data_IF_998243702179
#
_entry.id   IF_998243702179
#
_cell.length_a   1.000
_cell.length_b   1.000
_cell.length_c   1.000
_cell.angle_alpha   90.00
_cell.angle_beta   90.00
_cell.angle_gamma   90.00
#
_symmetry.space_group_name_H-M   'P 1'
#
loop_
_entity.id
_entity.type
_entity.pdbx_description
1 polymer ?
#
# COMPACT_ATOMS: atom_id res chain seq x y z
N UNK A 1 -5.71 -1.61 0.75
CA UNK A 1 -6.52 -1.27 -0.26
C UNK A 1 -5.87 0.60 -0.96
N UNK A 2 -6.09 0.83 -2.02
CA UNK A 2 -5.10 2.11 -2.33
C UNK A 2 -6.77 3.24 -3.26
N UNK A 3 -6.78 3.94 -2.66
CA UNK A 3 -8.01 5.01 -3.27
C UNK A 3 -7.39 5.79 -4.16
N UNK A 4 -7.67 6.24 -5.39
CA UNK A 4 -7.14 7.07 -6.01
C UNK A 4 -8.49 7.68 -6.81
N UNK A 5 -8.45 8.97 -7.55
CA UNK A 5 -9.67 9.57 -7.83
C UNK A 5 -10.69 8.75 -8.88
N UNK A 6 -9.88 8.09 -9.76
CA UNK A 6 -11.03 7.30 -10.64
C UNK A 6 -11.20 5.86 -10.36
N UNK A 7 -10.01 5.00 -9.12
CA UNK A 7 -10.31 3.92 -9.02
C UNK A 7 -9.56 3.15 -8.18
N UNK A 8 -10.08 2.23 -7.37
CA UNK A 8 -9.47 1.75 -5.84
C UNK A 8 -8.89 0.22 -6.16
N UNK A 9 -7.60 0.03 -5.41
CA UNK A 9 -7.13 -0.95 -6.01
C UNK A 9 -6.92 -2.12 -4.88
N UNK A 10 -7.21 -3.40 -4.17
CA UNK A 10 -7.38 -3.88 -3.41
C UNK A 10 -6.34 -5.49 -3.85
N UNK A 11 -5.77 -5.82 -2.41
CA UNK A 11 -4.32 -6.75 -2.16
C UNK A 11 -5.20 -7.26 -0.79
N UNK A 12 -4.88 -8.39 -0.99
CA UNK A 12 -5.09 -9.37 0.43
C UNK A 12 -4.03 -10.46 0.77
N UNK A 13 -3.16 -10.08 1.84
CA UNK A 13 -2.09 -10.61 1.66
C UNK A 13 -1.97 -11.45 3.05
N UNK A 14 -1.04 -12.45 3.01
CA UNK A 14 -0.98 -13.62 4.03
C UNK A 14 0.30 -13.08 4.88
N UNK A 15 -0.30 -13.83 6.28
CA UNK A 15 0.88 -13.29 7.60
C UNK A 15 0.27 -12.12 7.94
N UNK A 16 0.34 -12.61 9.69
CA UNK A 16 0.18 -11.24 10.25
C UNK A 16 0.80 -9.57 10.56
N UNK A 17 1.96 -10.06 9.82
CA UNK A 17 3.04 -8.56 9.21
C UNK A 17 2.50 -8.28 8.09
N UNK A 18 1.83 -8.38 7.17
CA UNK A 18 1.39 -8.21 5.92
C UNK A 18 2.65 -8.26 4.84
N UNK A 19 3.46 -9.09 5.50
CA UNK A 19 5.11 -9.17 4.44
C UNK A 19 5.07 -10.91 3.60
N UNK A 20 3.74 -11.31 3.75
CA UNK A 20 3.25 -13.34 2.96
C UNK A 20 3.16 -12.99 1.47
N UNK A 21 2.76 -13.69 0.64
CA UNK A 21 2.45 -13.57 -0.40
C UNK A 21 0.85 -13.03 -0.67
N UNK A 22 0.55 -12.26 -1.66
CA UNK A 22 -0.31 -12.18 -2.51
C UNK A 22 -1.54 -13.26 -2.69
N UNK A 23 -2.52 -13.15 -2.06
CA UNK A 23 -3.39 -14.28 -2.04
C UNK A 23 -4.56 -13.66 -2.70
N UNK A 24 -5.24 -12.59 -3.03
CA UNK A 24 -5.97 -11.73 -4.19
C UNK A 24 -5.74 -10.79 -4.02
N UNK A 25 -6.18 -10.53 -4.92
CA UNK A 25 -6.31 -9.02 -6.30
C UNK A 25 -7.38 -8.78 -6.71
N UNK A 26 -8.04 -7.39 -6.59
CA UNK A 26 -9.28 -6.55 -6.77
C UNK A 26 -9.50 -5.43 -7.47
N UNK A 27 -10.01 -4.49 -8.15
CA UNK A 27 -9.51 -3.55 -8.51
C UNK A 27 -11.36 -3.10 -9.26
N UNK A 28 -11.94 -1.96 -8.59
CA UNK A 28 -12.81 -1.16 -9.19
C UNK A 28 -12.74 0.21 -9.88
N UNK A 29 -13.47 0.66 -10.67
CA UNK A 29 -13.61 2.04 -10.86
C UNK A 29 -13.83 2.85 -10.15
N UNK A 30 -13.77 4.06 -10.19
CA UNK A 30 -14.58 5.17 -9.26
C UNK A 30 -15.28 6.05 -10.47
N UNK A 31 -16.09 6.41 -10.36
CA UNK A 31 -16.85 7.24 -11.54
C UNK A 31 -16.60 8.34 -11.27
N UNK A 32 -16.44 9.43 -12.77
CA UNK A 32 -16.05 10.82 -11.63
C UNK A 32 -16.89 11.39 -11.51
N UNK A 33 -16.52 12.33 -10.36
CA UNK A 33 -16.76 13.55 -9.46
C UNK A 33 -18.31 14.20 -9.40
N UNK A 34 -19.63 13.95 -8.89
CA UNK A 34 -20.60 14.11 -8.17
C UNK A 34 -19.99 14.09 -6.59
N UNK A 35 -20.34 14.60 -5.45
CA UNK A 35 -20.41 14.33 -3.91
C UNK A 35 -20.86 13.76 -3.49
N UNK A 36 -21.93 12.78 -4.26
CA UNK A 36 -22.67 11.59 -4.50
C UNK A 36 -21.33 10.46 -4.53
N UNK A 37 -20.69 11.04 -5.32
CA UNK A 37 -19.61 9.86 -5.94
C UNK A 37 -18.67 9.35 -5.38
N UNK A 38 -18.07 10.05 -4.54
CA UNK A 38 -17.11 10.42 -3.28
C UNK A 38 -17.99 9.46 -2.10
N UNK A 39 -19.10 9.56 -1.75
CA UNK A 39 -20.03 9.35 -0.87
C UNK A 39 -20.36 7.45 -1.56
N UNK A 40 -20.46 7.12 -2.54
CA UNK A 40 -20.44 5.95 -3.22
C UNK A 40 -19.34 5.26 -3.44
N UNK A 41 -18.05 5.43 -3.49
CA UNK A 41 -16.61 4.89 -3.80
C UNK A 41 -16.12 4.85 -1.81
N UNK A 42 -16.80 5.81 -1.05
CA UNK A 42 -16.59 5.28 0.41
C UNK A 42 -17.47 4.31 0.85
N UNK A 43 -18.64 4.33 0.43
CA UNK A 43 -19.66 2.65 0.41
C UNK A 43 -19.10 1.39 -0.36
N UNK A 44 -18.62 1.80 -1.02
CA UNK A 44 -18.04 0.62 -2.37
C UNK A 44 -16.96 0.08 -1.55
N UNK A 45 -15.66 0.80 -1.45
CA UNK A 45 -14.99 0.36 -0.09
C UNK A 45 -15.48 -0.40 0.61
N UNK A 46 -16.59 -0.20 1.96
CA UNK A 46 -17.27 -0.36 3.13
C UNK A 46 -17.21 -1.58 2.55
N UNK A 47 -18.28 -2.02 1.36
CA UNK A 47 -18.83 -2.99 0.63
C UNK A 47 -17.90 -4.24 0.52
N UNK A 48 -16.46 -4.08 0.11
CA UNK A 48 -15.54 -4.28 -0.19
C UNK A 48 -14.82 -5.17 0.25
N UNK A 49 -14.97 -4.16 1.59
CA UNK A 49 -14.10 -4.69 2.91
C UNK A 49 -14.92 -5.88 3.84
N UNK A 50 -15.84 -5.67 3.42
CA UNK A 50 -17.03 -6.75 4.14
C UNK A 50 -17.08 -7.45 3.41
N UNK A 51 -17.13 -7.65 2.21
CA UNK A 51 -17.32 -8.76 0.83
C UNK A 51 -15.92 -9.67 1.22
N UNK A 52 -14.70 -9.02 1.62
CA UNK A 52 -13.36 -9.56 1.70
C UNK A 52 -13.20 -10.51 3.20
N UNK A 53 -13.38 -9.67 4.16
CA UNK A 53 -13.97 -10.53 5.57
C UNK A 53 -14.46 -11.88 5.10
N UNK A 54 -15.77 -11.50 4.50
CA UNK A 54 -17.07 -13.07 4.59
C UNK A 54 -16.15 -13.61 3.42
N UNK A 55 -15.51 -13.56 2.66
CA UNK A 55 -14.92 -14.45 1.62
C UNK A 55 -13.80 -15.44 2.30
N UNK A 56 -12.89 -14.04 2.98
CA UNK A 56 -11.70 -14.91 3.60
C UNK A 56 -12.00 -15.92 5.07
N UNK A 57 -13.10 -15.49 5.33
CA UNK A 57 -13.82 -16.65 6.32
C UNK A 57 -14.38 -17.95 5.76
N UNK A 58 -15.22 -17.90 5.14
CA UNK A 58 -15.59 -19.01 3.96
C UNK A 58 -14.00 -19.66 3.89
N UNK A 59 -12.81 -18.78 3.34
CA UNK A 59 -12.08 -19.85 3.06
C UNK A 59 -11.15 -20.04 3.83
N UNK A 60 -11.62 -20.10 5.24
CA UNK A 60 -10.99 -20.40 6.61
C UNK A 60 -9.09 -19.77 6.79
N UNK A 61 -9.73 -17.79 6.45
CA UNK A 61 -8.81 -17.26 7.19
C UNK A 61 -9.74 -16.79 7.82
N UNK A 62 -8.51 -15.66 8.66
CA UNK A 62 -9.37 -14.60 9.29
C UNK A 62 -8.89 -13.08 8.72
N UNK A 63 -9.32 -12.12 9.00
CA UNK A 63 -8.80 -10.48 7.97
C UNK A 63 -8.81 -10.20 9.73
N UNK A 64 -7.34 -9.99 9.67
CA UNK A 64 -6.54 -9.34 10.79
C UNK A 64 -6.81 -7.58 10.64
N UNK A 65 -6.16 -7.29 9.66
CA UNK A 65 -6.31 -5.77 9.82
C UNK A 65 -6.52 -5.50 8.28
N UNK A 66 -7.04 -4.04 8.22
CA UNK A 66 -7.33 -3.39 6.65
C UNK A 66 -6.86 -1.93 6.89
N UNK A 67 -5.42 -1.71 5.80
CA UNK A 67 -4.89 -0.47 5.89
C UNK A 67 -5.55 -0.17 4.42
N UNK A 68 -6.13 0.98 4.28
CA UNK A 68 -6.50 1.66 3.42
C UNK A 68 -5.95 3.12 3.02
N UNK A 69 -4.95 3.40 1.77
CA UNK A 69 -4.43 4.65 1.40
C UNK A 69 -5.29 5.53 0.52
N UNK A 70 -5.31 6.56 0.70
CA UNK A 70 -6.42 7.73 -0.26
C UNK A 70 -4.96 8.67 -0.74
N UNK A 71 -5.51 9.50 -1.45
CA UNK A 71 -4.70 10.37 -2.00
C UNK A 71 -5.39 11.95 -2.00
N UNK A 72 -6.66 12.37 -1.50
CA UNK A 72 -7.72 13.33 -1.79
C UNK A 72 -8.16 13.14 -0.02
N UNK A 73 -7.42 14.13 0.86
CA UNK A 73 -8.51 14.37 2.05
C UNK A 73 -9.94 14.07 2.36
N UNK A 74 -10.76 14.66 0.98
CA UNK A 74 -12.00 14.71 1.49
C UNK A 74 -12.46 13.37 1.16
N UNK A 75 -11.58 12.72 0.44
CA UNK A 75 -12.22 11.01 0.77
C UNK A 75 -11.91 10.13 1.49
N UNK A 76 -10.83 11.00 2.15
CA UNK A 76 -10.48 10.18 3.73
C UNK A 76 -11.64 10.54 4.74
N UNK A 77 -12.01 11.59 4.91
CA UNK A 77 -12.85 11.83 5.33
C UNK A 77 -14.20 11.34 5.55
N UNK A 78 -14.90 11.54 4.22
CA UNK A 78 -16.33 10.27 3.42
C UNK A 78 -15.70 8.95 4.05
N UNK A 79 -15.03 8.16 3.78
CA UNK A 79 -14.36 6.54 3.92
C UNK A 79 -14.49 6.95 5.82
N UNK A 80 -13.64 7.33 6.45
CA UNK A 80 -13.64 7.22 7.62
C UNK A 80 -15.30 7.37 8.28
N UNK A 81 -16.04 8.37 8.24
CA UNK A 81 -17.70 8.60 8.21
C UNK A 81 -18.17 7.57 7.78
N UNK A 82 -18.29 6.87 6.47
CA UNK A 82 -18.88 5.31 6.16
C UNK A 82 -18.52 4.41 7.66
N UNK A 83 -17.14 3.88 7.46
CA UNK A 83 -16.90 3.12 8.34
C UNK A 83 -16.91 3.42 9.97
N UNK A 84 -17.36 4.14 10.42
CA UNK A 84 -17.94 4.84 11.81
C UNK A 84 -19.44 4.28 11.52
N UNK A 85 -19.91 4.52 10.30
CA UNK A 85 -21.64 4.18 10.36
C UNK A 85 -22.05 2.72 9.84
N UNK A 86 -21.26 1.79 9.68
CA UNK A 86 -20.82 0.63 9.36
C UNK A 86 -20.28 -0.22 10.93
N UNK A 87 -19.22 0.55 11.57
CA UNK A 87 -18.66 -0.30 12.75
C UNK A 87 -17.86 -1.24 12.65
N UNK A 88 -17.14 -0.76 11.69
CA UNK A 88 -15.85 -1.54 10.82
C UNK A 88 -14.58 -1.15 11.90
N UNK A 89 -14.48 -1.72 12.83
CA UNK A 89 -13.24 -2.20 13.24
C UNK A 89 -11.79 -3.03 12.25
N UNK A 90 -10.31 -2.22 12.96
CA UNK A 90 -9.25 -2.64 12.29
C UNK A 90 -8.96 -2.46 11.05
N UNK A 91 -9.79 -1.15 10.66
CA UNK A 91 -9.09 -0.36 9.43
C UNK A 91 -8.52 1.02 10.07
N UNK A 92 -7.66 0.95 9.23
CA UNK A 92 -6.15 2.27 9.37
C UNK A 92 -6.27 3.15 8.21
N UNK A 93 -6.40 4.04 8.37
CA UNK A 93 -6.53 5.24 7.18
C UNK A 93 -5.34 5.70 7.14
N UNK A 94 -4.40 5.44 5.87
CA UNK A 94 -2.74 5.34 5.89
C UNK A 94 -2.62 6.64 4.98
N UNK A 95 -1.89 8.07 4.90
CA UNK A 95 -1.77 8.20 3.99
C UNK A 95 -0.65 7.61 2.85
N UNK A 96 -0.98 8.10 1.62
CA UNK A 96 -0.21 7.53 0.25
C UNK A 96 1.33 7.35 0.26
N UNK A 97 1.85 8.54 1.06
CA UNK A 97 3.15 8.87 1.61
C UNK A 97 3.27 7.56 2.43
N UNK A 98 2.77 7.69 3.77
CA UNK A 98 3.19 6.38 4.52
C UNK A 98 3.15 5.08 4.25
N UNK A 99 2.49 4.77 2.88
CA UNK A 99 2.19 3.38 2.63
C UNK A 99 3.53 3.37 1.77
N UNK A 100 4.22 4.08 0.89
CA UNK A 100 5.05 4.04 0.55
C UNK A 100 5.97 4.10 1.22
N UNK A 101 6.41 4.19 2.46
CA UNK A 101 7.14 4.29 3.88
C UNK A 101 7.61 2.67 4.18
N UNK A 102 6.43 2.18 4.25
CA UNK A 102 6.22 0.76 5.17
C UNK A 102 6.59 0.07 4.01
N UNK A 103 6.27 0.03 2.67
CA UNK A 103 6.96 -0.49 1.61
C UNK A 103 8.38 0.22 1.45
N UNK A 104 8.94 0.71 1.74
CA UNK A 104 10.56 0.95 1.53
C UNK A 104 11.41 0.35 2.63
N UNK A 105 10.34 -0.06 3.91
CA UNK A 105 10.70 -0.36 5.38
C UNK A 105 11.27 -1.82 4.98
N UNK A 106 10.10 -2.13 4.27
CA UNK A 106 9.85 -3.99 3.68
C UNK A 106 11.05 -4.33 2.98
N UNK A 107 10.90 -3.67 1.91
CA UNK A 107 12.20 -3.84 0.68
C UNK A 107 13.70 -3.76 0.86
N UNK A 108 13.88 -2.55 2.25
CA UNK A 108 14.98 -2.14 2.89
C UNK A 108 15.48 -3.31 3.82
N UNK A 109 15.10 -3.81 4.70
CA UNK A 109 14.28 -5.12 5.36
C UNK A 109 15.27 -6.55 4.91
N UNK A 110 14.02 -6.57 3.34
CA UNK A 110 14.76 -7.89 2.51
C UNK A 110 15.92 -7.59 1.37
N UNK A 111 16.33 -6.32 1.55
CA UNK A 111 17.84 -6.30 0.93
C UNK A 111 18.72 -5.91 1.86
N UNK A 112 18.48 -6.25 3.53
CA UNK A 112 19.59 -5.55 4.48
C UNK A 112 20.12 -4.42 4.04
N UNK A 113 19.45 -3.27 3.27
CA UNK A 113 20.22 -2.28 4.02
C UNK A 113 19.43 -1.75 5.14
N UNK A 114 20.48 -0.71 5.83
CA UNK A 114 20.28 -0.16 7.34
C UNK A 114 19.05 1.00 6.83
N UNK A 115 19.29 1.89 5.20
CA UNK A 115 18.53 3.25 5.24
C UNK A 115 18.08 3.35 3.70
N UNK A 116 17.16 3.29 3.17
CA UNK A 116 16.65 3.33 2.53
C UNK A 116 15.59 4.75 1.55
N UNK A 117 16.50 5.52 1.00
CA UNK A 117 15.77 6.81 0.08
C UNK A 117 14.24 6.25 -0.62
N UNK A 118 13.23 6.34 0.02
CA UNK A 118 11.91 6.56 -0.48
C UNK A 118 12.13 8.03 -1.40
N UNK A 119 11.73 8.32 -2.88
CA UNK A 119 11.24 8.75 -3.57
C UNK A 119 9.88 8.26 -4.12
N UNK A 120 8.92 9.32 -3.39
CA UNK A 120 7.57 9.05 -4.00
C UNK A 120 6.64 10.07 -4.40
N UNK A 121 6.38 9.61 -5.78
CA UNK A 121 6.06 10.45 -6.98
C UNK A 121 4.52 10.55 -7.42
N UNK A 122 4.07 11.58 -7.11
CA UNK A 122 2.37 12.12 -7.53
C UNK A 122 2.51 12.62 -9.08
N UNK A 123 1.53 13.05 -9.84
CA UNK A 123 1.59 14.00 -11.07
C UNK A 123 2.10 14.83 -11.01
N UNK A 124 1.70 16.03 -9.65
CA UNK A 124 2.19 17.34 -9.60
C UNK A 124 2.96 17.74 -8.37
N UNK A 125 3.26 16.79 -8.01
CA UNK A 125 4.78 16.76 -6.47
C UNK A 125 5.49 15.22 -6.38
N UNK A 126 6.66 15.82 -6.01
CA UNK A 126 7.29 14.58 -5.23
C UNK A 126 7.72 14.86 -4.36
N UNK A 127 7.89 13.36 -3.06
CA UNK A 127 8.13 13.33 -2.04
C UNK A 127 9.83 12.57 -1.72
N UNK A 128 11.02 12.96 -1.22
CA UNK A 128 12.30 12.27 -0.95
C UNK A 128 12.04 12.42 0.48
N UNK A 129 12.20 10.93 1.05
CA UNK A 129 12.49 11.05 2.42
C UNK A 129 13.50 9.92 2.50
N UNK A 130 14.16 9.60 3.64
CA UNK A 130 15.28 8.19 4.28
C UNK A 130 14.19 7.75 5.47
N UNK A 131 14.16 6.37 5.10
CA UNK A 131 13.07 5.51 5.54
C UNK A 131 14.32 4.61 6.27
N UNK A 132 14.34 4.39 7.58
CA UNK A 132 15.48 3.19 8.43
C UNK A 132 14.65 1.74 8.38
N UNK A 133 15.22 0.80 7.96
CA UNK A 133 14.75 -0.65 7.85
C UNK A 133 14.17 -1.29 8.82
N UNK A 134 15.37 -0.32 10.08
CA UNK A 134 15.17 -0.99 11.92
C UNK A 134 13.60 -0.84 12.61
N UNK A 135 13.26 0.18 12.51
CA UNK A 135 12.60 0.67 12.99
C UNK A 135 11.15 1.42 12.23
N UNK A 136 11.56 1.70 11.10
CA UNK A 136 10.33 2.51 9.79
C UNK A 136 10.67 4.18 10.03
N UNK A 137 11.28 4.36 10.91
CA UNK A 137 11.66 6.18 11.08
C UNK A 137 12.20 6.74 10.03
N UNK A 138 11.43 7.55 9.92
CA UNK A 138 11.58 8.52 8.61
C UNK A 138 12.52 9.62 8.98
N UNK A 139 13.36 10.30 8.24
CA UNK A 139 14.25 11.32 8.10
C UNK A 139 14.60 12.33 6.89
N UNK A 140 15.18 13.24 6.84
CA UNK A 140 15.25 13.84 5.20
C UNK A 140 14.13 14.02 4.56
N UNK A 141 12.95 14.24 5.27
CA UNK A 141 11.71 14.53 3.97
C UNK A 141 11.83 16.20 3.19
N UNK A 142 12.17 15.67 2.15
CA UNK A 142 12.08 17.04 1.20
C UNK A 142 10.71 16.74 -0.01
N UNK A 143 9.64 17.35 0.18
CA UNK A 143 8.80 17.55 -0.69
C UNK A 143 9.10 18.82 -1.98
N UNK A 144 8.46 18.70 -2.84
CA UNK A 144 9.05 19.46 -3.87
C UNK A 144 7.92 19.24 -5.14
N UNK A 145 7.07 20.94 -5.68
CA UNK A 145 6.34 20.56 -6.78
C UNK A 145 7.16 20.39 -7.92
N UNK A 146 6.32 19.66 -8.73
CA UNK A 146 6.61 19.01 -10.07
C UNK A 146 6.19 20.23 -11.36
N UNK A 147 6.90 20.62 -12.56
CA UNK A 147 6.70 21.31 -13.49
C UNK A 147 5.38 20.56 -13.99
N UNK A 148 4.53 21.85 -15.00
CA UNK A 148 3.57 20.57 -15.61
C UNK A 148 4.47 20.14 -17.52
N UNK A 149 5.23 20.39 -17.67
CA UNK A 149 6.11 19.90 -18.52
C UNK A 149 6.94 18.84 -17.68
N UNK A 150 6.25 17.50 -18.71
CA UNK A 150 7.14 16.14 -18.40
C UNK A 150 8.90 15.97 -18.33
N UNK A 151 9.43 16.84 -19.17
CA UNK A 151 11.03 17.03 -19.25
C UNK A 151 11.78 17.78 -18.29
N UNK A 152 11.29 18.80 -17.85
CA UNK A 152 11.39 19.43 -16.61
C UNK A 152 11.03 18.95 -15.88
N UNK A 153 9.97 18.01 -15.39
CA UNK A 153 9.42 17.25 -14.19
C UNK A 153 10.68 16.16 -13.94
N UNK A 154 11.20 15.68 -15.30
CA UNK A 154 12.18 13.99 -14.93
C UNK A 154 13.39 14.81 -14.65
N UNK A 155 13.44 15.94 -15.21
CA UNK A 155 14.82 16.78 -14.62
C UNK A 155 14.94 17.09 -13.31
N UNK A 156 13.84 17.50 -12.71
CA UNK A 156 14.27 17.89 -10.83
C UNK A 156 13.68 16.26 -10.02
N UNK A 157 13.05 15.55 -10.49
CA UNK A 157 13.05 13.93 -9.79
C UNK A 157 14.85 13.60 -10.13
N UNK A 158 14.96 13.73 -11.20
CA UNK A 158 16.75 13.31 -11.29
C UNK A 158 17.53 14.48 -10.36
N UNK A 159 17.47 15.33 -10.31
CA UNK A 159 18.09 16.23 -9.38
C UNK A 159 17.81 15.52 -7.88
N UNK A 160 16.30 15.38 -7.42
CA UNK A 160 16.02 14.96 -6.00
C UNK A 160 16.62 13.43 -5.83
N UNK A 161 17.12 12.59 -6.94
CA UNK A 161 17.80 11.45 -7.00
C UNK A 161 18.94 11.40 -6.01
N UNK A 162 19.50 12.52 -7.36
CA UNK A 162 21.48 12.85 -7.22
C UNK A 162 21.61 13.39 -5.78
N UNK A 163 20.68 14.30 -5.24
CA UNK A 163 20.49 14.81 -3.80
C UNK A 163 20.94 13.66 -3.15
N UNK A 164 20.50 12.60 -3.29
CA UNK A 164 20.19 11.79 -2.02
C UNK A 164 21.18 10.77 -1.60
N UNK A 165 22.57 10.82 -2.23
CA UNK A 165 23.87 10.62 -2.44
C UNK A 165 25.05 11.64 -1.12
N UNK A 166 24.43 12.88 -0.81
CA UNK A 166 24.68 13.93 -0.23
C UNK A 166 24.12 14.17 0.82
N UNK A 167 23.09 13.50 1.09
CA UNK A 167 22.23 13.03 2.60
C UNK A 167 23.18 12.59 3.62
N UNK A 168 23.21 13.14 4.72
CA UNK A 168 23.89 13.10 6.11
C UNK A 168 23.60 11.21 5.97
N UNK A 169 22.17 11.14 6.31
CA UNK A 169 21.60 9.53 6.20
C UNK A 169 22.73 8.55 5.44
N UNK A 170 22.58 8.83 4.52
CA UNK A 170 24.07 7.99 3.34
C UNK A 170 23.11 6.59 3.27
N UNK A 171 21.84 7.22 2.49
CA UNK A 171 20.85 5.97 1.91
C UNK A 171 21.18 5.02 1.26
N UNK A 172 21.46 3.31 1.46
CA UNK A 172 21.97 2.37 0.45
C UNK A 172 21.40 2.06 -0.66
N UNK A 173 20.46 2.67 -1.01
CA UNK A 173 19.61 2.67 -2.23
C UNK A 173 18.64 3.44 -2.29
N UNK A 174 17.95 3.70 -3.58
CA UNK A 174 16.72 4.63 -3.62
C UNK A 174 15.71 3.52 -4.46
N UNK A 175 14.21 3.28 -3.25
CA UNK A 175 13.03 2.60 -3.65
C UNK A 175 12.39 4.11 -4.00
N UNK A 176 11.96 3.83 -5.37
CA UNK A 176 10.86 4.84 -6.09
C UNK A 176 9.48 3.94 -5.94
N UNK A 177 8.14 4.80 -5.55
CA UNK A 177 7.13 4.63 -5.41
C UNK A 177 6.09 5.19 -6.43
N UNK A 178 5.40 5.22 -7.38
CA UNK A 178 4.90 6.00 -8.17
C UNK A 178 2.70 6.17 -8.30
N UNK A 179 2.61 6.86 -7.68
CA UNK A 179 1.14 7.35 -7.78
C UNK A 179 0.33 7.78 -8.97
N UNK A 180 0.20 7.19 -9.92
CA UNK A 180 -0.70 7.52 -11.35
C UNK A 180 0.31 8.02 -12.69
N UNK A 181 1.40 7.73 -11.84
CA UNK A 181 2.57 8.08 -12.77
C UNK A 181 3.38 6.43 -14.03
N UNK A 182 4.01 6.41 -14.94
CA UNK A 182 4.37 5.81 -15.36
C UNK A 182 5.54 5.32 -14.94
N UNK A 183 6.01 4.73 -14.01
CA UNK A 183 7.75 4.94 -13.50
C UNK A 183 8.56 4.16 -14.51
N UNK A 184 7.83 2.96 -15.45
CA UNK A 184 8.99 2.66 -16.76
C UNK A 184 9.63 3.05 -17.73
N UNK A 185 9.09 4.71 -17.84
CA UNK A 185 8.96 5.76 -18.62
C UNK A 185 10.48 6.59 -18.40
N UNK A 186 10.10 7.16 -16.75
CA UNK A 186 11.56 7.98 -16.37
C UNK A 186 12.82 7.25 -15.31
N UNK A 187 12.31 5.96 -15.16
CA UNK A 187 13.33 5.47 -14.34
C UNK A 187 14.88 5.23 -15.14
N UNK A 188 14.93 5.43 -16.49
CA UNK A 188 16.16 5.28 -17.06
C UNK A 188 16.86 6.57 -16.94
N UNK A 189 16.18 7.65 -16.85
CA UNK A 189 16.82 9.17 -16.53
C UNK A 189 17.03 9.01 -14.84
N UNK A 190 16.49 8.85 -13.80
CA UNK A 190 16.50 8.64 -12.82
C UNK A 190 17.88 7.90 -12.16
N UNK A 191 17.93 6.25 -12.91
CA UNK A 191 19.24 5.35 -12.58
C UNK A 191 20.73 6.06 -13.30
N UNK A 192 20.22 7.12 -14.36
CA UNK A 192 21.44 7.87 -14.66
C UNK A 192 22.05 9.61 -13.74
N UNK A 193 21.38 9.40 -13.03
CA UNK A 193 21.21 10.85 -12.29
C UNK A 193 22.42 10.20 -10.68
N UNK A 194 22.16 9.01 -10.46
CA UNK A 194 22.81 8.44 -9.29
C UNK A 194 23.28 7.20 -9.22
N UNK A 195 24.80 7.13 -8.44
CA UNK A 195 25.22 6.17 -8.28
C UNK A 195 24.60 4.52 -6.87
N UNK A 196 23.58 5.49 -6.59
CA UNK A 196 22.93 4.58 -5.62
C UNK A 196 21.98 3.64 -6.36
N UNK A 197 21.99 2.16 -6.24
CA UNK A 197 20.93 1.06 -6.49
C UNK A 197 19.39 1.91 -6.83
N UNK A 198 18.90 1.89 -7.25
CA UNK A 198 17.49 1.88 -7.63
C UNK A 198 16.46 0.87 -7.99
N UNK A 199 15.57 0.75 -7.36
CA UNK A 199 14.41 -0.33 -7.12
C UNK A 199 13.00 0.79 -7.34
N UNK A 200 12.16 -0.42 -7.95
CA UNK A 200 10.76 -0.09 -7.54
C UNK A 200 10.07 -1.64 -7.45
N UNK A 201 8.40 -1.28 -6.77
CA UNK A 201 7.72 -2.10 -6.60
C UNK A 201 7.54 -3.46 -7.83
N UNK A 202 7.50 -4.56 -7.50
CA UNK A 202 7.53 -5.71 -8.37
C UNK A 202 5.69 -5.39 -9.30
N UNK A 203 5.26 -4.83 -8.65
CA UNK A 203 3.28 -4.20 -9.04
C UNK A 203 3.28 -3.38 -8.38
N UNK A 204 3.82 -1.88 -9.50
CA UNK A 204 3.62 -0.54 -9.30
C UNK A 204 2.34 -0.27 -9.15
N UNK A 205 1.56 -0.98 -9.53
CA UNK A 205 -0.15 -0.48 -9.53
C UNK A 205 -0.60 -0.90 -8.03
N UNK A 206 -0.36 -2.27 -7.49
CA UNK A 206 -0.83 -2.51 -6.33
C UNK A 206 0.89 -2.20 -5.21
N UNK A 207 1.39 -1.72 -5.42
CA UNK A 207 1.99 -1.56 -4.19
C UNK A 207 1.96 -0.31 -3.00
N UNK A 208 0.69 0.81 -3.13
CA UNK A 208 0.47 1.62 -2.42
C UNK A 208 -0.46 0.70 -1.63
N UNK A 209 -1.47 -0.20 -2.08
CA UNK A 209 -2.50 -1.18 -1.53
C UNK A 209 -1.71 -1.76 0.30
N UNK A 210 -0.96 -2.84 -0.68
CA UNK A 210 0.51 -3.36 -0.11
C UNK A 210 1.37 -2.48 1.54
N UNK A 211 2.02 -1.18 0.46
CA UNK A 211 2.17 -0.43 1.97
C UNK A 211 1.29 -0.12 2.73
N UNK A 212 -0.14 0.36 2.57
CA UNK A 212 -1.09 -0.08 3.35
C UNK A 212 -1.64 -1.08 4.44
N UNK A 213 -1.65 -2.16 3.51
CA UNK A 213 -1.39 -3.71 4.51
C UNK A 213 -0.71 -3.40 5.49
N UNK A 214 1.18 -3.34 4.74
CA UNK A 214 2.41 -3.22 6.15
C UNK A 214 1.64 -1.94 6.94
N UNK A 215 1.81 -0.99 6.45
CA UNK A 215 1.57 -0.13 7.64
C UNK A 215 0.50 0.05 8.55
N UNK A 216 -0.92 -1.04 8.50
CA UNK A 216 -2.00 -1.31 9.46
C UNK A 216 -1.15 -2.55 10.38
N UNK A 217 -0.68 -3.65 9.75
CA UNK A 217 0.01 -4.38 10.22
C UNK A 217 0.96 -4.02 11.77
N UNK A 218 1.79 -3.14 11.09
CA UNK A 218 2.56 -2.57 12.38
C UNK A 218 2.19 -0.89 13.17
N UNK A 219 1.26 -0.76 12.96
CA UNK A 219 0.36 0.25 13.78
C UNK A 219 0.98 1.00 15.09
N UNK A 220 1.18 -0.18 15.89
CA UNK A 220 1.90 0.63 17.06
C UNK A 220 3.78 1.30 16.96
N UNK A 221 4.13 1.19 15.84
CA UNK A 221 5.41 1.72 15.28
C UNK A 221 5.68 2.88 14.74
N UNK A 222 4.09 3.29 14.54
CA UNK A 222 3.86 4.80 13.28
C UNK A 222 3.28 5.76 14.44
N UNK A 223 3.07 5.33 15.90
CA UNK A 223 2.60 6.50 16.69
C UNK A 223 3.45 7.18 17.19
N UNK A 224 4.86 6.68 16.95
CA UNK A 224 6.09 7.42 17.34
C UNK A 224 6.44 9.08 15.99
N UNK A 225 6.29 8.38 14.98
CA UNK A 225 6.70 9.15 13.93
C UNK A 225 5.07 10.31 13.87
N UNK A 226 4.43 9.97 13.62
CA UNK A 226 3.07 11.12 13.76
C UNK A 226 3.87 12.48 14.71
N UNK A 227 4.22 12.37 15.74
CA UNK A 227 4.54 13.35 16.36
C UNK A 227 6.00 14.27 15.61
N UNK A 228 6.71 14.06 14.74
CA UNK A 228 7.93 14.55 14.40
C UNK A 228 7.31 15.27 12.70
N UNK A 229 5.96 14.54 12.48
CA UNK A 229 5.81 14.87 11.07
C UNK A 229 4.66 16.27 11.51
N UNK A 230 4.36 16.11 12.74
CA UNK A 230 3.33 17.11 13.04
C UNK A 230 4.83 18.82 13.17
N UNK A 231 5.88 18.35 13.59
CA UNK A 231 6.91 19.32 13.27
C UNK A 231 7.65 19.65 12.44
N UNK A 232 7.51 18.76 11.26
CA UNK A 232 7.63 18.79 9.61
C UNK A 232 6.64 19.94 9.10
N UNK A 233 5.64 19.58 9.23
CA UNK A 233 4.56 20.59 8.69
C UNK A 233 4.31 22.03 9.15
N UNK A 234 4.97 22.37 10.22
CA UNK A 234 5.05 23.85 10.25
C UNK A 234 5.82 24.73 9.66
N UNK A 235 5.69 25.02 8.47
CA UNK A 235 6.63 26.49 7.71
C UNK A 235 7.01 27.25 9.02
N UNK A 236 7.88 27.41 9.17
CA UNK A 236 8.32 28.48 10.32
C UNK A 236 7.81 30.39 9.91
N UNK A 237 6.75 30.59 8.59
CA UNK A 237 7.07 31.38 7.85
C UNK A 237 5.19 31.91 8.01
N UNK A 238 4.46 30.93 9.10
CA UNK A 238 2.97 31.68 9.33
C UNK A 238 2.53 31.42 8.18
N UNK A 239 2.97 30.45 6.73
CA UNK A 239 1.83 30.10 6.12
C UNK A 239 1.13 28.58 6.58
N UNK A 240 -0.22 28.67 7.05
CA UNK A 240 -1.12 27.54 7.68
C UNK A 240 -1.54 26.88 6.60
N UNK A 241 -1.29 25.58 5.98
CA UNK A 241 -1.97 24.64 4.93
C UNK A 241 -3.49 24.71 5.59
N UNK A 242 -4.66 25.30 4.70
CA UNK A 242 -5.36 25.47 5.10
C UNK A 242 -6.39 23.62 4.95
N UNK A 243 -5.60 22.89 4.54
CA UNK A 243 -6.10 21.57 4.54
C UNK A 243 -5.22 20.45 5.33
N UNK A 244 -4.28 20.95 6.39
CA UNK A 244 -3.67 20.53 7.30
C UNK A 244 -4.27 19.82 8.40
N UNK A 245 -4.88 18.51 8.39
CA UNK A 245 -5.98 18.13 9.61
C UNK A 245 -4.73 17.93 10.72
N UNK A 246 -4.51 18.73 11.90
CA UNK A 246 -4.23 18.36 13.03
C UNK A 246 -5.00 17.51 14.03
N UNK A 247 -4.86 16.30 14.93
CA UNK A 247 -5.81 15.46 15.08
C UNK A 247 -5.85 16.27 17.10
N UNK A 248 -6.98 17.39 16.92
CA UNK A 248 -7.17 17.58 18.56
C UNK A 248 -6.88 19.45 18.27
N UNK A 249 -7.23 20.25 17.50
CA UNK A 249 -7.35 21.50 18.23
C UNK A 249 -8.90 22.14 17.92
N UNK A 250 -9.47 21.94 18.96
CA UNK A 250 -10.91 23.00 19.44
C UNK A 250 -10.78 24.47 18.73
N UNK A 251 -11.83 24.11 17.73
CA UNK A 251 -11.97 25.98 17.02
C UNK A 251 -12.37 26.77 18.35
N UNK A 252 -11.29 27.68 18.67
CA UNK A 252 -12.02 28.79 19.62
C UNK A 252 -12.15 29.80 18.55
N UNK A 253 -13.46 30.92 18.81
CA UNK A 253 -13.95 31.42 17.55
C UNK A 253 -12.98 32.56 18.01
N UNK A 254 -12.33 33.33 17.41
CA UNK A 254 -11.75 34.57 17.52
C UNK A 254 -12.68 35.83 17.77
N UNK A 255 -13.13 36.05 18.41
CA UNK A 255 -13.79 36.92 18.86
C UNK A 255 -13.77 37.82 20.19
N UNK A 256 -12.53 37.67 21.32
CA UNK A 256 -12.63 38.06 22.48
C UNK A 256 -11.57 38.81 22.61
N UNK A 257 -11.50 40.37 22.82
CA UNK A 257 -10.61 41.47 23.02
C UNK A 257 -10.04 40.76 24.81
N UNK A 258 -9.16 41.72 24.92
CA UNK A 258 -8.19 41.89 25.87
C UNK A 258 -9.37 41.49 27.20
N UNK A 259 -9.36 40.32 27.67
CA UNK A 259 -9.08 40.06 29.26
C UNK A 259 -9.53 38.59 29.83
N UNK A 260 -8.37 38.39 29.60
CA UNK A 260 -8.01 37.02 30.30
C UNK A 260 -7.81 37.01 31.43
N UNK A 261 -8.77 37.14 32.37
CA UNK A 261 -9.05 36.99 33.84
C UNK A 261 -9.60 35.16 34.11
N UNK A 262 -8.62 34.45 34.54
CA UNK A 262 -9.89 33.80 35.20
C UNK A 262 -10.09 33.99 36.87
N UNK A 263 -11.59 33.82 36.54
CA UNK A 263 -11.92 33.61 37.71
C UNK A 263 -13.62 33.19 37.99
N UNK A 264 -13.73 32.09 38.48
CA UNK A 264 -15.09 31.45 39.33
C UNK A 264 -14.81 32.20 40.23
N UNK A 265 -15.36 33.30 40.57
CA UNK A 265 -16.07 34.18 41.45
C UNK A 265 -17.56 33.92 41.45
N UNK A 266 -18.22 33.05 41.82
CA UNK A 266 -19.38 33.43 42.07
C UNK A 266 -20.60 34.33 43.31
N UNK A 267 -20.45 35.35 42.82
CA UNK A 267 -21.28 36.43 44.00
C UNK A 267 -22.71 35.62 44.10
N UNK A 268 -22.80 34.89 45.79
CA UNK A 268 -24.02 34.52 45.95
C UNK A 268 -25.09 35.95 46.80
N UNK A 269 -25.53 36.38 45.51
CA UNK A 269 -26.91 37.42 46.02
C UNK A 269 -28.28 36.47 46.60
N UNK A 270 -28.39 36.67 47.78
CA UNK A 270 -29.91 36.16 48.19
C UNK A 270 -31.15 36.85 47.79
N UNK A 271 -32.23 36.38 48.29
CA UNK A 271 -33.36 37.25 47.70
C UNK A 271 -34.47 37.35 46.58
N UNK A 272 -34.92 36.75 46.24
CA UNK A 272 -36.38 37.28 46.25
C UNK A 272 -36.88 35.73 46.36
N UNK A 273 -37.69 35.10 47.01
CA UNK A 273 -39.19 34.49 46.66
C UNK A 273 -40.55 35.13 46.42
N UNK A 274 -40.88 34.67 45.35
CA UNK A 274 -42.28 34.58 45.09
C UNK A 274 -42.80 33.69 44.83
N UNK A 275 -43.69 33.02 45.01
CA UNK A 275 -45.20 31.61 44.53
C UNK A 275 -46.08 32.47 43.96
N UNK A 276 -46.82 31.49 42.94
CA UNK A 276 -47.82 31.47 42.29
C UNK A 276 -48.18 31.72 41.30
N UNK A 277 -48.65 30.55 40.35
CA UNK A 277 -49.75 30.39 39.87
C UNK A 277 -50.68 31.12 39.18
N UNK A 278 -50.95 30.80 37.66
CA UNK A 278 -51.72 30.63 36.47
C UNK A 278 -52.75 31.70 36.09
N UNK A 279 -52.72 31.47 34.19
CA UNK A 279 -53.21 31.84 33.44
C UNK A 279 -53.87 33.36 32.90
N UNK A 280 -54.14 33.05 31.19
CA UNK A 280 -54.77 33.77 30.81
C UNK A 280 -54.59 35.32 30.34
N UNK A 281 -55.02 35.75 29.10
CA UNK A 281 -55.27 35.05 27.92
C UNK A 281 -54.80 35.90 26.75
N UNK A 282 -54.66 35.75 25.36
CA UNK A 282 -55.07 36.66 24.35
C UNK A 282 -53.83 36.04 23.00
N UNK A 283 -54.73 35.12 21.88
CA UNK A 283 -56.17 35.47 21.01
C UNK A 283 -55.66 34.90 19.74
N UNK A 284 -56.54 33.97 19.20
CA UNK A 284 -56.75 33.48 18.05
C UNK A 284 -56.54 33.98 16.44
N UNK A 285 -55.82 33.31 16.18
CA UNK A 285 -56.21 32.93 14.58
C UNK A 285 -55.29 31.70 13.84
N UNK A 286 -56.41 31.18 13.06
CA UNK A 286 -56.15 29.54 12.28
C UNK A 286 -55.25 29.94 11.21
N UNK A 287 -54.59 28.94 11.09
CA UNK A 287 -54.08 28.28 9.47
C UNK A 287 -53.01 26.84 9.76
N UNK A 288 -53.73 25.80 10.21
CA UNK A 288 -53.70 24.70 9.14
C UNK A 288 -52.38 24.15 9.47
N UNK A 289 -52.06 22.99 10.34
CA UNK A 289 -51.42 21.84 9.93
C UNK A 289 -52.17 20.27 9.18
N UNK A 290 -51.59 19.61 8.63
CA UNK A 290 -52.70 18.55 8.56
C UNK A 290 -51.79 17.28 9.50
N UNK A 291 -53.12 16.90 10.14
CA UNK A 291 -52.97 15.65 11.01
C UNK A 291 -52.07 14.70 10.60
N UNK A 292 -51.14 14.06 11.50
CA UNK A 292 -50.49 12.41 11.73
C UNK A 292 -51.77 11.61 11.35
N UNK A 293 -52.22 10.47 10.90
CA UNK A 293 -52.98 9.72 10.77
C UNK A 293 -52.15 7.99 10.49
N UNK A 294 -52.01 7.53 11.22
CA UNK A 294 -51.50 5.75 11.31
C UNK A 294 -52.74 4.84 10.00
N UNK A 295 -51.63 4.58 8.80
CA UNK A 295 -52.26 3.74 8.25
C UNK A 295 -51.09 1.92 8.01
N UNK A 296 -51.98 1.53 9.29
CA UNK A 296 -51.30 0.05 8.64
C UNK A 296 -52.31 -0.39 7.97
N UNK A 297 -51.42 -1.73 7.09
CA UNK A 297 -52.36 -2.53 6.14
C UNK A 297 -52.43 -2.02 4.99
N UNK A 298 -51.30 -1.68 3.74
CA UNK A 298 -51.62 -2.63 2.41
C UNK A 298 -50.07 -3.23 2.14
N UNK A 299 -49.86 -4.61 1.76
CA UNK A 299 -48.68 -5.11 1.47
C UNK A 299 -48.90 -6.65 1.97
N UNK A 300 -49.89 -7.37 1.58
CA UNK A 300 -50.09 -8.59 1.91
C UNK A 300 -49.87 -9.73 0.52
N UNK A 301 -49.69 -9.21 -0.40
CA UNK A 301 -49.77 -9.92 -1.76
C UNK A 301 -48.19 -10.08 -2.71
N UNK A 302 -47.10 -9.21 -2.46
CA UNK A 302 -46.45 -9.61 -2.90
C UNK A 302 -45.13 -10.46 -2.55
N UNK A 303 -45.19 -10.75 -1.07
CA UNK A 303 -44.74 -11.54 -0.43
C UNK A 303 -44.43 -13.19 -0.75
N UNK A 304 -45.80 -13.52 -0.57
CA UNK A 304 -46.07 -14.76 -1.48
C UNK A 304 -45.35 -15.67 -2.44
N UNK A 305 -45.41 -14.89 -3.54
CA UNK A 305 -44.40 -15.05 -4.82
C UNK A 305 -43.05 -15.36 -4.35
N UNK A 306 -42.29 -14.40 -3.96
CA UNK A 306 -40.88 -14.63 -3.41
C UNK A 306 -40.76 -15.92 -2.85
N UNK A 307 -41.41 -16.55 -2.20
CA UNK A 307 -41.22 -17.24 -0.75
C UNK A 307 -41.40 -18.68 -1.45
N UNK A 308 -42.75 -18.93 -2.54
CA UNK A 308 -43.12 -19.74 -3.63
C UNK A 308 -41.80 -19.94 -4.69
N UNK A 309 -41.06 -19.13 -4.59
CA UNK A 309 -39.74 -19.22 -5.75
C UNK A 309 -38.71 -19.52 -5.16
N UNK A 310 -38.69 -18.97 -4.04
CA UNK A 310 -37.24 -19.94 -3.02
C UNK A 310 -37.44 -20.84 -2.88
N UNK A 311 -38.27 -21.28 -2.66
CA UNK A 311 -38.98 -23.11 -2.26
C UNK A 311 -38.73 -23.86 -3.81
N UNK A 312 -38.88 -23.63 -4.97
CA UNK A 312 -38.99 -24.16 -6.17
C UNK A 312 -37.41 -23.71 -6.42
N UNK A 313 -36.95 -22.95 -6.37
CA UNK A 313 -35.46 -23.19 -6.40
C UNK A 313 -34.67 -23.65 -5.34
N UNK A 314 -34.97 -24.03 -4.09
CA UNK A 314 -34.39 -25.23 -3.39
C UNK A 314 -34.26 -26.45 -3.50
N UNK A 315 -35.51 -26.39 -4.07
CA UNK A 315 -35.60 -28.06 -4.41
C UNK A 315 -35.39 -28.81 -5.60
N UNK A 316 -35.17 -27.63 -6.83
CA UNK A 316 -34.80 -27.82 -8.15
C UNK A 316 -32.65 -27.56 -7.93
N UNK A 317 -32.18 -27.32 -6.80
CA UNK A 317 -31.08 -27.35 -6.44
C UNK A 317 -30.87 -28.79 -5.92
N UNK A 318 -31.44 -29.10 -5.17
CA UNK A 318 -31.44 -30.27 -4.77
C UNK A 318 -31.40 -32.01 -5.42
N UNK A 319 -32.23 -31.41 -6.60
CA UNK A 319 -32.38 -32.55 -7.38
C UNK A 319 -30.89 -32.71 -8.52
N UNK A 320 -30.71 -31.28 -8.35
CA UNK A 320 -29.47 -31.73 -9.51
C UNK A 320 -27.71 -32.15 -8.55
N UNK A 321 -27.94 -32.27 -7.78
CA UNK A 321 -26.94 -33.01 -6.81
C UNK A 321 -27.40 -34.56 -7.17
N UNK A 322 -27.42 -35.29 -8.71
CA UNK A 322 -27.16 -36.46 -8.11
C UNK A 322 -25.29 -36.93 -8.21
N UNK A 323 -24.56 -37.64 -7.28
CA UNK A 323 -23.27 -37.77 -6.62
C UNK A 323 -23.24 -38.56 -7.37
N UNK A 324 -22.46 -38.58 -8.51
CA UNK A 324 -21.15 -39.17 -9.15
C UNK A 324 -20.36 -39.59 -8.15
N UNK A 325 -20.61 -40.71 -7.26
CA UNK A 325 -19.62 -41.26 -6.13
C UNK A 325 -19.55 -42.42 -7.65
N UNK A 326 -18.65 -43.15 -7.90
CA UNK A 326 -17.94 -44.24 -8.74
C UNK A 326 -16.95 -43.78 -9.53
N UNK A 327 -15.66 -43.18 -10.14
CA UNK A 327 -14.76 -43.09 -10.76
C UNK A 327 -13.66 -42.73 -9.98
N UNK A 328 -12.63 -43.91 -9.20
CA UNK A 328 -11.29 -43.40 -8.68
C UNK A 328 -10.61 -43.70 -9.77
N UNK A 329 -9.71 -43.11 -10.20
CA UNK A 329 -8.60 -42.77 -10.59
C UNK A 329 -7.64 -44.02 -10.28
N UNK A 330 -7.39 -44.86 -10.77
CA UNK A 330 -6.10 -45.76 -10.27
C UNK A 330 -5.22 -45.48 -10.80
N UNK A 331 -4.10 -45.26 -10.27
CA UNK A 331 -2.87 -44.46 -10.76
C UNK A 331 -1.35 -45.75 -10.68
N UNK A 332 -1.85 -46.52 -12.14
CA UNK A 332 -1.02 -47.84 -12.89
C UNK A 332 -1.30 -48.13 -14.33
N UNK A 333 -1.28 -46.84 -14.69
CA UNK A 333 -1.58 -46.87 -16.16
C UNK A 333 -1.33 -45.57 -17.01
N UNK A 334 0.09 -45.46 -16.65
CA UNK A 334 0.39 -44.30 -17.56
C UNK A 334 1.91 -45.18 -18.04
N UNK A 335 2.19 -45.82 -19.25
CA UNK A 335 2.75 -46.46 -19.92
C UNK A 335 3.51 -45.53 -20.69
N UNK A 336 4.41 -44.92 -20.16
CA UNK A 336 5.68 -44.27 -20.91
C UNK A 336 6.12 -45.09 -21.79
N UNK A 337 5.86 -45.10 -22.87
CA UNK A 337 6.89 -45.41 -24.52
C UNK A 337 7.76 -44.52 -24.58
N UNK A 338 8.92 -44.86 -23.54
CA UNK A 338 10.54 -44.49 -24.08
C UNK A 338 10.92 -45.14 -25.16
N UNK A 339 11.85 -44.21 -25.61
CA UNK A 339 12.68 -45.16 -26.30
C UNK A 339 13.49 -46.05 -26.20
N UNK A 340 13.63 -47.03 -26.75
CA UNK A 340 14.31 -48.20 -26.05
C UNK A 340 15.87 -48.02 -25.97
N UNK A 341 16.32 -48.07 -24.50
CA UNK A 341 18.10 -47.86 -24.50
C UNK A 341 18.01 -49.52 -23.52
N UNK A 342 18.74 -50.51 -24.27
CA UNK A 342 18.95 -52.27 -23.68
C UNK A 342 20.01 -51.85 -22.61
N UNK A 343 19.19 -52.58 -20.87
CA UNK A 343 19.68 -52.65 -19.86
C UNK A 343 21.13 -53.19 -19.57
N UNK A 344 22.36 -52.35 -18.81
CA UNK A 344 23.29 -53.46 -18.60
C UNK A 344 23.26 -54.56 -17.84
N UNK A 345 24.31 -55.58 -18.45
CA UNK A 345 24.53 -57.33 -17.83
C UNK A 345 25.34 -56.85 -16.41
N UNK A 346 24.91 -57.88 -15.32
CA UNK A 346 25.19 -58.20 -13.99
C UNK A 346 26.79 -58.79 -14.23
N UNK A 347 27.78 -58.09 -13.45
CA UNK A 347 29.24 -58.01 -12.79
C UNK A 347 29.72 -59.70 -13.40
N UNK A 348 30.89 -59.98 -13.93
CA UNK A 348 31.55 -61.22 -13.96
C UNK A 348 32.87 -61.05 -13.25
N UNK A 349 33.25 -62.12 -12.13
CA UNK A 349 34.81 -61.86 -11.08
C UNK A 349 35.59 -61.01 -11.55
N UNK A 350 36.55 -60.44 -10.60
CA UNK A 350 37.36 -60.06 -10.51
C UNK A 350 39.08 -61.22 -10.04
N UNK A 351 40.51 -61.38 -10.27
CA UNK A 351 40.95 -62.26 -9.67
C UNK A 351 42.09 -61.67 -10.06
N UNK A 352 42.69 -61.30 -8.81
CA UNK A 352 44.01 -61.32 -8.85
C UNK A 352 45.84 -60.60 -9.53
N UNK A 353 45.90 -59.32 -8.91
CA UNK A 353 47.42 -58.74 -9.33
C UNK A 353 48.69 -59.94 -9.29
N UNK A 354 50.03 -59.53 -10.32
CA UNK A 354 51.54 -60.05 -9.55
C UNK A 354 52.09 -58.81 -10.31
N UNK A 355 53.26 -58.48 -9.49
CA UNK A 355 54.08 -57.88 -9.23
C UNK A 355 55.41 -56.65 -10.23
N UNK A 356 55.45 -55.67 -9.92
CA UNK A 356 56.17 -54.78 -10.18
C UNK A 356 57.67 -55.33 -10.34
N UNK A 357 58.51 -54.82 -11.14
CA UNK A 357 60.00 -54.05 -11.43
C UNK A 357 60.78 -53.72 -12.62
N UNK A 358 61.78 -52.71 -13.07
CA UNK A 358 62.10 -51.49 -12.37
C UNK A 358 62.37 -50.69 -13.58
N UNK A 359 62.75 -49.16 -13.40
CA UNK A 359 63.03 -48.30 -14.26
C UNK A 359 63.92 -47.98 -14.78
N UNK A 360 64.51 -47.49 -16.00
CA UNK A 360 65.49 -46.72 -16.34
C UNK A 360 65.58 -45.59 -16.34
N UNK A 361 66.80 -44.59 -16.84
CA UNK A 361 66.90 -43.70 -16.26
C UNK A 361 66.63 -42.71 -17.07
N UNK A 362 67.05 -41.07 -16.64
CA UNK A 362 66.61 -39.78 -17.50
C UNK A 362 67.00 -38.97 -18.92
N UNK A 363 66.52 -38.39 -19.76
CA UNK A 363 67.10 -37.23 -20.69
C UNK A 363 66.43 -36.07 -20.69
N UNK A 364 66.89 -35.00 -20.53
CA UNK A 364 67.21 -33.48 -21.07
C UNK A 364 66.10 -33.15 -21.84
N UNK A 365 65.80 -31.95 -21.87
CA UNK A 365 64.88 -31.32 -22.45
C UNK A 365 65.03 -30.66 -23.68
N UNK A 366 63.86 -30.90 -24.94
CA UNK A 366 63.97 -29.85 -25.76
C UNK A 366 63.47 -28.11 -25.35
N UNK A 367 64.39 -27.69 -26.35
CA UNK A 367 64.13 -26.20 -26.72
C UNK A 367 62.90 -25.87 -26.89
N UNK A 368 62.20 -24.84 -26.85
CA UNK A 368 61.62 -23.68 -26.57
C UNK A 368 62.23 -22.71 -27.63
N UNK A 369 61.34 -22.62 -29.08
CA UNK A 369 61.61 -21.80 -29.71
C UNK A 369 61.01 -20.15 -29.50
N UNK A 370 61.56 -19.04 -29.37
CA UNK A 370 61.56 -17.83 -29.29
C UNK A 370 60.61 -17.09 -30.74
N UNK A 371 59.89 -16.65 -30.69
CA UNK A 371 59.24 -15.76 -31.81
C UNK A 371 59.68 -14.26 -31.64
N UNK A 372 60.07 -13.38 -33.20
CA UNK A 372 60.87 -12.40 -33.44
C UNK A 372 60.20 -11.49 -33.04
N UNK A 373 60.78 -10.36 -32.89
CA UNK A 373 60.24 -9.11 -31.99
C UNK A 373 60.17 -8.23 -33.50
N UNK A 374 59.14 -7.22 -33.40
CA UNK A 374 58.66 -6.24 -34.18
C UNK A 374 59.95 -5.10 -34.53
N UNK A 375 60.08 -4.50 -35.54
CA UNK A 375 61.46 -3.84 -35.99
C UNK A 375 60.32 -2.35 -36.23
N UNK A 376 61.38 -1.40 -35.12
CA UNK A 376 60.90 -0.14 -35.12
C UNK A 376 61.42 0.63 -36.16
N UNK A 377 60.48 1.28 -37.10
CA UNK A 377 61.35 2.09 -38.15
C UNK A 377 61.75 3.55 -37.87
N UNK A 378 62.13 4.37 -38.67
CA UNK A 378 63.40 5.06 -38.18
C UNK A 378 62.38 6.50 -38.02
N UNK A 379 63.54 7.23 -37.77
CA UNK A 379 63.27 8.82 -36.84
C UNK A 379 63.75 9.64 -37.88
N UNK A 380 62.99 11.33 -38.06
CA UNK A 380 63.53 12.20 -38.83
C UNK A 380 64.55 13.09 -38.20
N UNK A 381 65.19 13.58 -38.62
CA UNK A 381 66.39 14.22 -38.38
C UNK A 381 66.06 15.78 -37.91
N UNK A 382 66.53 16.94 -37.56
CA UNK A 382 66.29 18.30 -37.11
C UNK A 382 67.83 18.62 -37.09
N UNK A 383 68.19 20.21 -36.77
CA UNK A 383 68.38 20.87 -37.62
C UNK A 383 69.61 21.39 -38.37
N UNK A 384 70.26 21.81 -39.09
CA UNK A 384 71.01 23.53 -39.45
C UNK A 384 70.13 24.39 -40.14
#
# INVERSE_FOLDING_TARGET
MSMAPTAVRMVLVEGQNGQGATVDEDNFDVPPEDDAATLSAANQVVSAILGTRQGAAEGGYQLASTGVTFTDPLEAAALRDALAAHKLENVMLVSAFLAAAALAQAVGSQTNYAQTALLYIEPDTATLAVVNSADGSIADVQRQPLPADDEAAVAQLASMVSHAEALETRPDGVFVVGSGIDLPLIKPALEAATSLPLSAPEEPETALARGAALASAHAPLFSSSTAALAYAQDPGTGAINPFAVAPGYFDVPAGAGEEGLAYSAVPDDADDLYTGAYTGATALVDAGYPERRSFRMVGGIVASVFVIGVVALVVSLAIAIRPTANVRPSPNQNVVVAPTRPAPAAPVPAKAPAPEAPAPAPAAPSRAWASPAARSGPAPRRPA
#
